data_IF_997884731902
#
_entry.id   IF_997884731902
#
_cell.length_a   1.000
_cell.length_b   1.000
_cell.length_c   1.000
_cell.angle_alpha   90.00
_cell.angle_beta   90.00
_cell.angle_gamma   90.00
#
_symmetry.space_group_name_H-M   'P 1'
#
loop_
_entity.id
_entity.type
_entity.pdbx_description
1 polymer ?
#
# COMPACT_ATOMS: atom_id res chain seq x y z
N UNK A 1 17.52 -0.38 -0.83
CA UNK A 1 16.94 -0.64 0.32
C UNK A 1 15.30 -0.90 0.79
N UNK A 2 14.54 -1.79 1.22
CA UNK A 2 13.77 -1.48 1.47
C UNK A 2 13.06 -0.84 3.03
N UNK A 3 12.16 0.22 2.81
CA UNK A 3 11.38 0.84 4.23
C UNK A 3 10.95 0.10 5.19
N UNK A 4 11.99 -0.27 6.17
CA UNK A 4 11.24 -0.57 7.44
C UNK A 4 9.97 0.39 7.86
N UNK A 5 8.93 0.06 7.69
CA UNK A 5 7.33 0.90 8.20
C UNK A 5 6.21 -0.42 9.09
N UNK A 6 7.37 -0.84 9.73
CA UNK A 6 6.36 -1.96 10.25
C UNK A 6 5.74 -0.99 11.93
N UNK A 7 4.53 -1.11 11.78
CA UNK A 7 4.15 -0.60 13.00
C UNK A 7 3.77 0.83 12.95
N UNK A 8 4.38 1.49 11.92
CA UNK A 8 4.08 2.73 11.87
C UNK A 8 2.64 3.55 11.37
N UNK A 9 2.14 4.60 12.58
CA UNK A 9 1.45 5.59 11.95
C UNK A 9 1.67 6.22 10.89
N UNK A 10 0.30 5.97 9.68
CA UNK A 10 0.64 6.97 8.36
C UNK A 10 -0.75 7.15 7.83
N UNK A 11 -1.87 7.28 9.18
CA UNK A 11 -2.67 7.79 8.79
C UNK A 11 -3.23 9.13 8.31
N UNK A 12 -3.52 8.92 7.24
CA UNK A 12 -3.74 10.47 6.48
C UNK A 12 -2.28 11.11 5.82
N UNK A 13 -1.20 10.04 5.73
CA UNK A 13 -0.47 10.83 4.99
C UNK A 13 -0.27 11.04 3.51
N UNK A 14 0.10 11.73 3.05
CA UNK A 14 0.38 12.04 1.66
C UNK A 14 1.74 11.39 1.12
N UNK A 15 1.44 10.21 0.69
CA UNK A 15 2.57 8.93 -0.05
C UNK A 15 2.25 9.16 -1.42
N UNK A 16 1.49 9.78 -2.50
CA UNK A 16 1.55 9.83 -3.97
C UNK A 16 2.96 9.85 -4.22
N UNK A 17 3.30 9.18 -5.38
CA UNK A 17 4.32 9.35 -6.41
C UNK A 17 5.28 8.37 -5.23
N UNK A 18 5.31 8.11 -3.98
CA UNK A 18 6.32 7.55 -3.23
C UNK A 18 6.93 6.26 -3.75
N UNK A 19 8.26 5.89 -3.76
CA UNK A 19 8.52 4.61 -3.89
C UNK A 19 8.54 3.94 -2.90
N UNK A 20 7.52 2.91 -2.77
CA UNK A 20 7.90 1.92 -2.02
C UNK A 20 7.44 0.57 -1.60
N UNK A 21 8.41 0.45 -3.13
CA UNK A 21 8.66 -1.15 -3.36
C UNK A 21 9.50 -1.94 -2.28
N UNK A 22 8.65 -2.85 -1.96
CA UNK A 22 9.02 -3.72 -1.26
C UNK A 22 9.01 -3.61 0.40
N UNK A 23 8.65 -2.37 0.65
CA UNK A 23 8.39 -1.91 2.15
C UNK A 23 7.55 -2.77 2.88
N UNK A 24 7.82 -3.00 4.01
CA UNK A 24 7.47 -3.38 5.12
C UNK A 24 6.08 -3.03 5.90
N UNK A 25 5.31 -2.95 5.60
CA UNK A 25 3.93 -2.61 6.19
C UNK A 25 3.18 -3.16 6.84
N UNK A 26 3.66 -4.38 7.45
CA UNK A 26 2.83 -5.27 8.38
C UNK A 26 2.51 -3.91 9.57
N UNK A 27 1.18 -4.22 9.94
CA UNK A 27 1.18 -3.39 11.17
C UNK A 27 0.76 -1.79 11.48
N UNK A 28 1.12 -1.23 9.49
CA UNK A 28 1.58 -0.12 9.60
C UNK A 28 -1.00 0.63 9.67
N UNK A 29 -0.53 1.72 9.89
CA UNK A 29 -1.97 2.56 9.91
C UNK A 29 -2.08 3.15 9.22
N UNK A 30 -2.62 3.22 8.09
CA UNK A 30 -2.83 3.51 6.77
C UNK A 30 -4.52 4.62 6.72
N UNK A 31 -5.11 4.50 7.52
CA UNK A 31 -5.95 4.73 7.34
C UNK A 31 -6.14 6.48 6.93
N UNK A 32 -7.19 6.38 5.86
CA UNK A 32 -6.77 7.27 4.67
C UNK A 32 -5.93 8.21 4.40
N UNK A 33 -4.95 7.37 4.42
CA UNK A 33 -3.68 7.34 3.32
C UNK A 33 -3.86 7.74 2.01
N UNK A 34 -2.81 8.30 1.37
CA UNK A 34 -2.91 8.64 -0.10
C UNK A 34 -1.79 7.95 -0.64
N UNK A 35 -2.25 6.93 -1.81
CA UNK A 35 -1.24 6.28 -2.34
C UNK A 35 -1.11 6.51 -3.81
N UNK A 36 -2.25 7.32 -4.04
CA UNK A 36 -2.15 7.64 -5.76
C UNK A 36 -0.85 7.85 -6.49
N UNK A 37 -0.22 7.06 -7.46
CA UNK A 37 0.57 7.26 -8.32
C UNK A 37 1.70 6.50 -7.22
N UNK A 38 1.97 5.70 -6.48
CA UNK A 38 2.49 5.13 -5.81
C UNK A 38 3.41 4.04 -6.39
N UNK A 39 4.48 3.52 -6.58
CA UNK A 39 5.24 2.47 -6.67
C UNK A 39 5.11 1.65 -5.63
N UNK A 40 4.60 0.48 -5.68
CA UNK A 40 3.80 -0.61 -4.78
C UNK A 40 3.83 -2.13 -4.84
N UNK A 41 5.28 -1.43 -5.96
CA UNK A 41 5.26 -3.63 -6.21
C UNK A 41 6.27 -4.38 -5.24
N UNK A 42 6.14 -5.18 -5.34
CA UNK A 42 6.07 -6.69 -4.11
C UNK A 42 5.78 -6.05 -2.68
N UNK A 43 4.52 -4.62 -2.52
CA UNK A 43 4.14 -5.09 -1.30
C UNK A 43 2.94 -5.94 -1.24
N UNK A 44 2.68 -6.45 0.40
CA UNK A 44 1.97 -7.53 0.66
C UNK A 44 0.64 -6.61 1.78
N UNK A 45 -0.55 -6.27 0.60
CA UNK A 45 -1.78 -5.39 1.01
C UNK A 45 -2.24 -6.48 1.72
N UNK A 46 -2.19 -7.73 2.43
CA UNK A 46 -3.23 -8.40 3.08
C UNK A 46 -2.46 -8.01 4.70
N UNK A 47 -1.41 -7.32 4.45
CA UNK A 47 -0.65 -7.36 6.17
C UNK A 47 -1.13 -5.75 6.75
N UNK A 48 -1.87 -5.08 6.65
CA UNK A 48 -2.11 -3.88 6.83
C UNK A 48 -3.77 -4.03 6.60
N UNK A 49 -4.62 -2.69 7.29
CA UNK A 49 -6.14 -2.34 6.76
C UNK A 49 -5.58 -0.92 5.98
N UNK A 50 -6.55 -1.61 4.53
CA UNK A 50 -7.25 -0.54 3.53
C UNK A 50 -8.06 0.17 3.96
N UNK A 51 -9.09 0.36 5.01
CA UNK A 51 -9.74 1.37 4.88
C UNK A 51 -9.80 2.77 5.05
N UNK A 52 -10.07 3.22 4.22
CA UNK A 52 -10.04 4.66 3.02
C UNK A 52 -9.29 5.24 2.56
N UNK A 53 -7.84 4.28 2.70
CA UNK A 53 -6.84 4.39 1.67
C UNK A 53 -7.16 4.83 0.20
N UNK A 54 -6.16 5.73 -0.37
CA UNK A 54 -7.18 6.10 -1.74
C UNK A 54 -5.97 5.70 -2.23
N UNK A 55 -6.43 4.37 -3.68
CA UNK A 55 -5.55 4.58 -4.84
C UNK A 55 -6.25 4.57 -6.15
N UNK A 56 -5.23 5.25 -6.89
CA UNK A 56 -5.71 4.67 -8.63
C UNK A 56 -5.60 3.45 -8.87
N UNK A 57 -6.22 3.04 -9.88
CA UNK A 57 -6.12 1.89 -10.90
C UNK A 57 -5.32 0.64 -10.87
N UNK A 58 -4.15 1.31 -10.94
CA UNK A 58 -3.12 0.79 -10.40
C UNK A 58 -2.86 -0.11 -9.58
N UNK A 59 -2.55 0.79 -8.74
CA UNK A 59 -2.58 0.16 -7.09
C UNK A 59 -3.95 -0.79 -6.44
N UNK A 60 -4.84 -0.17 -6.78
CA UNK A 60 -5.82 -1.30 -6.80
C UNK A 60 -6.13 -2.54 -7.79
N UNK A 61 -5.84 -2.70 -8.84
CA UNK A 61 -5.01 -3.85 -9.44
C UNK A 61 -4.08 -4.94 -8.32
N UNK A 62 -3.12 -4.27 -7.74
CA UNK A 62 -2.09 -4.91 -6.77
C UNK A 62 -2.75 -4.94 -5.57
N UNK A 63 -3.51 -4.33 -5.27
CA UNK A 63 -4.50 -4.94 -3.77
C UNK A 63 -5.47 -5.91 -4.86
N UNK A 64 -5.37 -6.26 -5.79
CA UNK A 64 -6.67 -7.33 -6.00
C UNK A 64 -5.86 -8.41 -5.99
N UNK A 65 -4.69 -8.85 -6.67
CA UNK A 65 -3.96 -9.68 -6.75
C UNK A 65 -3.37 -10.26 -5.65
N UNK A 66 -3.33 -9.34 -4.62
CA UNK A 66 -2.96 -9.93 -3.22
C UNK A 66 -4.08 -10.21 -2.44
N UNK A 67 -5.05 -10.66 -3.20
CA UNK A 67 -6.38 -10.97 -2.71
C UNK A 67 -6.72 -12.43 -3.52
N UNK A 68 -5.71 -12.69 -4.13
CA UNK A 68 -6.23 -13.56 -4.97
C UNK A 68 -6.36 -13.68 -6.71
N UNK A 69 -7.05 -12.27 -7.23
CA UNK A 69 -8.05 -11.92 -8.69
C UNK A 69 -6.60 -12.58 -9.48
N UNK A 70 -7.44 -13.17 -10.65
CA UNK A 70 -6.30 -13.06 -11.69
C UNK A 70 -6.63 -12.34 -12.34
N UNK A 71 -5.88 -11.10 -12.38
CA UNK A 71 -5.86 -9.63 -13.34
C UNK A 71 -4.79 -10.10 -14.72
N UNK A 72 -5.35 -10.09 -15.50
CA UNK A 72 -4.83 -10.63 -16.87
C UNK A 72 -4.53 -9.81 -17.74
#
# INVERSE_FOLDING_TARGET
MEADLYECNLEKADLREADLTGAQLGKAKLSGANLKGAIVDRIDFTSFNLKNVKLDIAQAVAVARCYGAKVN
#
